data_IF_432760220122
#
_entry.id   IF_432760220122
#
_cell.length_a   1.000
_cell.length_b   1.000
_cell.length_c   1.000
_cell.angle_alpha   90.00
_cell.angle_beta   90.00
_cell.angle_gamma   90.00
#
_symmetry.space_group_name_H-M   'P 1'
#
loop_
_entity.id
_entity.type
_entity.pdbx_description
1 polymer ?
#
# COMPACT_ATOMS: atom_id res chain seq x y z
N UNK A 1 -11.00 -20.10 -12.69
CA UNK A 1 -11.36 -20.50 -11.05
C UNK A 1 -11.50 -19.40 -10.71
N UNK A 2 -12.35 -17.98 -10.29
CA UNK A 2 -11.93 -16.57 -9.63
C UNK A 2 -11.39 -16.91 -8.13
N UNK A 3 -10.04 -16.82 -7.93
CA UNK A 3 -9.46 -16.68 -6.39
C UNK A 3 -10.50 -15.72 -5.59
N UNK A 4 -10.68 -16.39 -4.22
CA UNK A 4 -11.77 -15.58 -3.18
C UNK A 4 -11.15 -14.18 -3.44
N UNK A 5 -12.03 -13.45 -2.95
CA UNK A 5 -11.72 -12.07 -2.80
C UNK A 5 -11.61 -11.79 -1.28
N UNK A 6 -10.50 -11.08 -0.97
CA UNK A 6 -10.27 -10.97 0.16
C UNK A 6 -11.15 -9.66 0.77
N UNK A 7 -12.04 -10.22 2.26
CA UNK A 7 -13.20 -9.32 2.47
C UNK A 7 -12.55 -8.53 3.49
N UNK A 8 -13.03 -6.92 3.58
CA UNK A 8 -12.73 -5.88 4.38
C UNK A 8 -13.02 -6.11 5.76
N UNK A 9 -12.31 -6.47 6.98
CA UNK A 9 -12.63 -6.09 8.30
C UNK A 9 -13.32 -4.88 8.69
N UNK A 10 -14.70 -5.22 9.20
CA UNK A 10 -15.24 -4.38 9.36
C UNK A 10 -15.16 -3.43 10.93
N UNK A 11 -14.87 -2.36 10.66
CA UNK A 11 -14.46 -1.21 11.55
C UNK A 11 -14.90 0.63 11.50
N UNK A 12 -15.97 0.45 11.22
CA UNK A 12 -17.09 1.55 11.61
C UNK A 12 -16.29 2.57 12.84
N UNK A 13 -15.40 3.11 12.70
CA UNK A 13 -15.10 4.41 13.17
C UNK A 13 -14.30 4.26 14.44
N UNK A 14 -12.99 4.85 14.11
CA UNK A 14 -12.48 5.80 15.38
C UNK A 14 -11.04 5.11 15.75
N UNK A 15 -9.93 6.08 14.78
CA UNK A 15 -8.67 6.08 14.86
C UNK A 15 -8.03 5.38 13.30
N UNK A 16 -8.54 5.67 12.41
CA UNK A 16 -7.82 4.80 10.99
C UNK A 16 -6.37 4.47 11.14
N UNK A 17 -6.12 3.21 11.50
CA UNK A 17 -4.32 3.03 11.18
C UNK A 17 -3.82 3.14 9.82
N UNK A 18 -2.78 2.92 9.80
CA UNK A 18 -1.88 3.20 8.24
C UNK A 18 -3.11 2.46 6.97
N UNK A 19 -3.88 1.90 6.90
CA UNK A 19 -5.13 1.65 6.12
C UNK A 19 -6.30 1.53 6.31
N UNK A 20 -7.42 1.43 5.69
CA UNK A 20 -8.93 0.93 5.41
C UNK A 20 -9.39 0.43 4.64
N UNK A 21 -10.56 -0.04 4.48
CA UNK A 21 -11.25 -0.47 3.34
C UNK A 21 -12.43 0.55 2.76
N UNK A 22 -12.86 1.19 1.96
CA UNK A 22 -13.94 1.62 0.81
C UNK A 22 -14.26 0.56 -0.22
N UNK A 23 -15.35 -0.25 -0.07
CA UNK A 23 -15.82 -1.37 -0.85
C UNK A 23 -14.98 -2.31 -0.96
N UNK A 24 -13.90 -2.79 -2.05
CA UNK A 24 -13.00 -3.99 -2.63
C UNK A 24 -12.13 -2.87 -2.66
N UNK A 25 -11.73 -1.30 -2.14
CA UNK A 25 -10.79 -0.65 -3.01
C UNK A 25 -9.91 -0.57 -1.24
N UNK A 26 -8.98 -0.87 -1.22
CA UNK A 26 -7.75 -0.72 -0.14
C UNK A 26 -6.84 0.40 -0.19
N UNK A 27 -7.38 1.15 0.95
CA UNK A 27 -6.74 2.02 0.88
C UNK A 27 -5.54 2.49 1.70
N UNK A 28 -4.54 3.03 1.50
CA UNK A 28 -3.03 2.51 2.22
C UNK A 28 -2.57 4.39 2.44
N UNK A 29 -1.72 4.33 3.49
CA UNK A 29 -0.80 5.75 3.55
C UNK A 29 0.74 4.77 3.76
N UNK A 30 1.29 5.62 2.94
CA UNK A 30 2.34 5.35 3.13
C UNK A 30 4.01 6.26 3.47
N UNK A 31 4.57 5.92 3.82
CA UNK A 31 5.61 6.37 4.18
C UNK A 31 7.18 5.89 3.18
N UNK A 32 7.47 6.72 2.33
CA UNK A 32 8.06 6.07 0.95
C UNK A 32 9.98 6.32 1.40
N UNK A 33 10.64 5.21 1.39
CA UNK A 33 12.00 5.46 1.19
C UNK A 33 12.74 5.33 0.27
N UNK A 34 12.95 5.94 -0.89
CA UNK A 34 13.55 6.09 -1.62
C UNK A 34 14.68 5.37 -1.43
N UNK A 35 15.93 5.22 -2.81
CA UNK A 35 17.61 4.69 -2.56
C UNK A 35 17.97 3.82 -1.29
N UNK A 36 16.97 3.01 -1.28
CA UNK A 36 17.00 1.56 0.04
C UNK A 36 18.55 0.72 -0.78
N UNK A 37 18.55 -0.22 -0.06
CA UNK A 37 19.73 -1.52 -0.13
C UNK A 37 18.38 -2.42 -0.99
N UNK A 38 17.20 -2.60 -0.85
CA UNK A 38 16.48 -3.28 -1.05
C UNK A 38 15.01 -3.23 -1.38
N UNK A 39 14.18 -3.38 -2.14
CA UNK A 39 12.74 -3.14 -2.07
C UNK A 39 12.37 -4.04 -0.65
N UNK A 40 11.06 -3.26 -0.05
CA UNK A 40 10.61 -3.68 0.88
C UNK A 40 9.33 -3.29 1.68
N UNK A 41 8.72 -3.89 2.32
CA UNK A 41 7.46 -3.83 2.92
C UNK A 41 8.36 -3.50 4.64
N UNK A 42 7.97 -2.90 5.22
CA UNK A 42 8.60 -2.61 6.41
C UNK A 42 7.36 -2.63 7.79
N UNK A 43 7.64 -2.10 8.83
CA UNK A 43 6.78 -1.94 9.65
C UNK A 43 5.84 -0.72 10.06
N UNK A 44 4.61 -0.54 10.10
CA UNK A 44 4.07 1.16 10.49
C UNK A 44 4.94 1.93 11.05
N UNK A 45 5.27 3.21 10.85
CA UNK A 45 5.32 4.61 11.57
C UNK A 45 4.32 5.64 11.83
N UNK A 46 3.70 4.73 12.54
CA UNK A 46 2.16 5.97 13.29
C UNK A 46 1.26 5.20 12.24
N UNK A 47 0.57 6.57 11.53
CA UNK A 47 -0.14 5.84 10.56
C UNK A 47 0.07 5.89 9.00
N UNK A 48 1.29 5.15 8.90
CA UNK A 48 1.98 5.03 8.07
C UNK A 48 2.22 3.89 7.85
N UNK A 49 2.28 2.75 6.73
CA UNK A 49 3.05 1.65 6.54
C UNK A 49 4.82 2.25 5.73
N UNK A 50 5.95 2.09 6.48
CA UNK A 50 6.76 2.09 5.78
C UNK A 50 7.14 1.39 4.65
N UNK A 51 7.70 2.09 3.08
CA UNK A 51 8.13 1.57 2.06
C UNK A 51 9.02 1.44 1.05
N UNK A 52 10.32 0.86 1.43
CA UNK A 52 11.41 1.18 0.96
C UNK A 52 11.49 0.63 -0.89
N UNK A 53 11.96 1.08 -1.38
CA UNK A 53 12.51 1.42 -2.96
C UNK A 53 13.76 1.86 -3.12
N UNK A 54 14.57 0.80 -4.06
CA UNK A 54 15.70 1.23 -4.58
C UNK A 54 16.11 2.31 -5.61
N UNK A 55 15.18 2.41 -6.22
CA UNK A 55 14.95 3.83 -7.39
C UNK A 55 15.11 5.46 -6.43
N UNK A 56 15.98 5.95 -6.94
CA UNK A 56 16.17 7.15 -6.49
C UNK A 56 15.04 8.18 -6.32
N UNK A 57 15.26 9.48 -5.94
CA UNK A 57 13.84 10.19 -5.98
C UNK A 57 14.14 11.15 -7.13
N UNK A 58 14.05 10.77 -8.64
CA UNK A 58 14.28 12.02 -9.89
C UNK A 58 13.01 11.64 -10.22
N UNK A 59 12.30 12.83 -10.31
CA UNK A 59 11.50 13.05 -11.15
C UNK A 59 10.21 12.18 -11.43
N UNK A 60 9.70 12.02 -10.45
CA UNK A 60 9.27 10.79 -9.95
C UNK A 60 9.12 9.16 -9.80
N UNK A 61 10.23 8.97 -10.17
CA UNK A 61 10.85 7.33 -10.60
C UNK A 61 10.86 6.77 -9.61
N UNK A 62 10.89 7.05 -8.04
CA UNK A 62 10.93 6.24 -6.94
C UNK A 62 9.49 5.93 -6.96
N UNK A 63 8.72 6.80 -6.92
CA UNK A 63 7.11 6.64 -6.91
C UNK A 63 6.65 5.63 -7.94
N UNK A 64 7.31 5.95 -9.28
CA UNK A 64 6.97 4.37 -10.52
C UNK A 64 7.04 3.66 -9.80
N UNK A 65 8.26 3.29 -9.70
CA UNK A 65 8.81 2.01 -8.91
C UNK A 65 7.96 1.29 -7.89
N UNK A 66 8.03 2.03 -6.78
CA UNK A 66 6.94 1.64 -5.76
C UNK A 66 5.76 1.05 -6.17
N UNK A 67 5.59 1.90 -7.23
CA UNK A 67 3.78 1.16 -7.71
C UNK A 67 3.60 -0.10 -8.40
N UNK A 68 5.26 -0.26 -9.01
CA UNK A 68 5.43 -1.72 -9.76
C UNK A 68 5.70 -2.63 -8.72
N UNK A 69 6.66 -2.15 -7.50
CA UNK A 69 7.06 -2.80 -6.53
C UNK A 69 5.65 -3.72 -5.71
N UNK A 70 4.46 -2.87 -5.67
CA UNK A 70 3.18 -2.92 -4.61
C UNK A 70 2.08 -3.80 -5.49
N UNK A 71 2.19 -3.48 -6.89
CA UNK A 71 1.54 -4.44 -7.60
C UNK A 71 1.64 -5.92 -7.29
N UNK A 72 2.82 -5.80 -7.27
CA UNK A 72 3.31 -7.41 -7.00
C UNK A 72 2.92 -7.96 -5.62
N UNK A 73 3.36 -7.53 -5.14
CA UNK A 73 3.15 -7.75 -3.59
C UNK A 73 1.54 -7.61 -3.21
N UNK A 74 0.26 -7.05 -3.75
CA UNK A 74 -0.97 -7.22 -3.26
C UNK A 74 -1.38 -8.23 -4.33
N UNK A 75 -0.68 -8.39 -5.82
CA UNK A 75 -1.45 -9.26 -6.69
C UNK A 75 -2.39 -8.93 -7.78
N UNK A 76 -2.32 -7.53 -8.15
CA UNK A 76 -2.89 -6.47 -9.10
C UNK A 76 -2.01 -6.02 -10.08
N UNK A 77 -2.55 -5.75 -11.16
CA UNK A 77 -2.00 -4.59 -11.78
C UNK A 77 -1.62 -2.75 -11.60
N UNK A 78 -0.83 -2.60 -11.99
CA UNK A 78 -0.52 -1.35 -11.25
C UNK A 78 -1.41 -0.53 -12.08
N UNK A 79 -2.00 -0.34 -12.86
CA UNK A 79 -3.25 0.22 -13.22
C UNK A 79 -4.28 0.51 -12.48
N UNK A 80 -4.64 -0.79 -11.36
CA UNK A 80 -5.39 -0.99 -10.07
C UNK A 80 -4.50 -0.33 -9.30
N UNK A 81 -3.80 0.47 -9.03
CA UNK A 81 -3.14 1.30 -7.79
C UNK A 81 -3.43 2.80 -8.66
N UNK A 82 -3.81 3.78 -7.63
CA UNK A 82 -3.96 5.28 -7.83
C UNK A 82 -3.17 5.93 -6.88
N UNK A 83 -2.04 6.60 -6.97
CA UNK A 83 -1.84 7.55 -6.26
C UNK A 83 -2.64 8.87 -6.36
N UNK A 84 -3.20 9.13 -4.70
CA UNK A 84 -4.09 9.86 -4.76
C UNK A 84 -3.59 11.35 -4.30
N UNK A 85 -2.17 11.13 -3.43
CA UNK A 85 -1.49 12.53 -3.37
C UNK A 85 0.05 11.86 -3.06
N UNK A 86 0.97 12.64 -3.23
CA UNK A 86 2.20 12.63 -2.78
C UNK A 86 3.27 11.69 -3.89
N UNK A 87 3.02 11.82 -5.48
CA UNK A 87 3.52 11.55 -6.22
C UNK A 87 5.25 11.69 -5.89
N UNK A 88 5.38 13.21 -5.95
CA UNK A 88 6.65 14.01 -5.71
C UNK A 88 7.36 14.29 -4.19
N UNK A 89 6.35 12.83 -3.06
CA UNK A 89 6.64 13.53 -1.56
C UNK A 89 7.14 12.32 -1.01
N UNK A 90 7.94 11.76 -0.03
CA UNK A 90 7.52 10.35 0.54
C UNK A 90 6.50 9.86 1.31
N UNK A 91 5.09 10.93 1.27
CA UNK A 91 3.72 10.90 2.26
C UNK A 91 3.05 10.54 1.26
N UNK A 92 2.54 9.56 1.16
CA UNK A 92 1.21 8.90 -0.07
C UNK A 92 0.76 8.64 0.43
N UNK A 93 -0.54 8.66 -0.31
CA UNK A 93 -1.25 7.65 -0.35
C UNK A 93 -2.01 6.94 -1.42
N UNK A 94 -2.25 5.40 -1.53
CA UNK A 94 -2.50 4.85 -2.32
C UNK A 94 -3.61 4.22 -2.56
N UNK A 95 -4.99 3.99 -3.31
CA UNK A 95 -5.98 3.64 -3.48
C UNK A 95 -5.34 2.00 -4.81
N UNK A 96 -5.71 0.79 -3.65
CA UNK A 96 -5.48 -0.13 -4.59
C UNK A 96 -6.19 -1.20 -4.93
N UNK A 97 -6.99 -1.38 -6.01
CA UNK A 97 -8.65 -1.76 -6.25
C UNK A 97 -8.70 -3.44 -5.91
N UNK A 98 -9.25 -4.11 -5.62
CA UNK A 98 -9.72 -5.48 -5.13
C UNK A 98 -8.40 -6.34 -5.29
N UNK A 99 -7.69 -5.70 -4.33
CA UNK A 99 -6.19 -6.61 -4.33
C UNK A 99 -6.52 -8.28 -3.61
N UNK A 100 -5.39 -9.13 -4.47
CA UNK A 100 -5.70 -10.87 -4.27
C UNK A 100 -4.71 -10.83 -3.50
N UNK A 101 -3.98 -9.89 -3.03
CA UNK A 101 -2.48 -10.66 -1.98
C UNK A 101 -2.79 -9.72 -1.03
N UNK A 102 -2.83 -10.34 0.16
CA UNK A 102 -2.16 -8.67 1.70
C UNK A 102 -0.76 -9.68 1.96
N UNK A 103 0.25 -8.23 2.13
CA UNK A 103 1.32 -8.43 2.83
C UNK A 103 1.09 -9.06 4.49
N UNK A 104 1.64 -9.59 5.25
CA UNK A 104 1.57 -10.34 6.46
C UNK A 104 1.24 -8.84 7.53
N UNK A 105 1.74 -7.70 7.41
CA UNK A 105 1.51 -6.84 8.14
C UNK A 105 -0.07 -6.46 8.08
N UNK A 106 -0.32 -6.25 6.87
CA UNK A 106 -2.10 -5.82 6.57
C UNK A 106 -2.76 -6.64 6.93
N UNK A 107 -2.24 -8.65 6.93
CA UNK A 107 -3.36 -9.26 7.75
C UNK A 107 -3.15 -9.42 9.27
N UNK A 108 -2.77 -8.74 9.90
CA UNK A 108 -2.39 -8.71 11.39
C UNK A 108 -3.48 -7.96 11.97
N UNK A 109 -4.00 -7.31 11.52
CA UNK A 109 -5.52 -6.54 12.11
C UNK A 109 -6.45 -7.86 12.53
N UNK A 110 -6.70 -8.29 14.25
CA UNK A 110 -7.35 -8.95 14.61
C UNK A 110 -9.16 -8.79 14.13
N UNK A 111 -9.34 -9.63 13.83
CA UNK A 111 -10.80 -9.88 13.39
C UNK A 111 -11.48 -9.70 14.83
N UNK A 112 -11.74 -8.25 15.71
CA UNK A 112 -12.81 -8.52 16.63
C UNK A 112 -14.33 -8.18 16.25
#
# INVERSE_FOLDING_TARGET
MKKPKVKPPSHAGQDRGFFWWENDTLVINILGKPSARSDAIGKSKGRQLMVSVTAAPKLGRATDHMVRFLAGEFGVSTSAITVVYGRMNVNKQLRIEAPTKLPAVIQQLPLL
#
